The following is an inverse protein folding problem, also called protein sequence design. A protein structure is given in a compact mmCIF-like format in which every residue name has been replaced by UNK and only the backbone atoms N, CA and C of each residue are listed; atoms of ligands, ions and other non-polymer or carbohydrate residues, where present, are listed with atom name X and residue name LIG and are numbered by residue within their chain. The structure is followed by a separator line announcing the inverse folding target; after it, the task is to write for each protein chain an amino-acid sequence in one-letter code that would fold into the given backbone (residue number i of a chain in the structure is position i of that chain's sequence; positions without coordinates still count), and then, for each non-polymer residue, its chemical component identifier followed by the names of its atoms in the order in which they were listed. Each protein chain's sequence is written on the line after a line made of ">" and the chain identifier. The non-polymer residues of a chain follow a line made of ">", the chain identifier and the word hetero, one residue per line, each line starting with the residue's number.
data_IF_561385491791
#
_entry.id   IF_561385491791
#
_cell.length_a   1.000
_cell.length_b   1.000
_cell.length_c   1.000
_cell.angle_alpha   90.00
_cell.angle_beta   90.00
_cell.angle_gamma   90.00
#
_symmetry.space_group_name_H-M   'P 1'
#
loop_
_entity.id
_entity.type
_entity.pdbx_description
1 polymer ?
#
# COMPACT_ATOMS: atom_id res chain seq x y z
N UNK A 1 -22.04 -24.62 25.78
CA UNK A 1 -21.44 -23.85 25.03
C UNK A 1 -21.21 -23.71 23.24
N UNK A 2 -21.68 -22.53 23.49
CA UNK A 2 -22.47 -22.09 21.97
C UNK A 2 -21.25 -21.77 21.16
N UNK A 3 -21.27 -22.00 19.87
CA UNK A 3 -20.20 -22.04 18.97
C UNK A 3 -20.03 -20.43 18.18
N UNK A 4 -18.78 -20.16 18.29
CA UNK A 4 -18.53 -18.56 17.95
C UNK A 4 -19.39 -18.19 17.04
N UNK A 5 -20.06 -16.97 16.41
CA UNK A 5 -20.82 -16.39 15.76
C UNK A 5 -19.67 -16.05 14.65
N UNK A 6 -19.96 -16.47 13.66
CA UNK A 6 -19.03 -16.76 11.89
C UNK A 6 -19.27 -15.24 12.10
N UNK A 7 -18.56 -14.27 12.88
CA UNK A 7 -18.40 -12.67 12.45
C UNK A 7 -18.22 -12.74 11.14
N UNK A 8 -17.73 -13.34 10.01
CA UNK A 8 -17.13 -13.41 8.50
C UNK A 8 -18.40 -13.76 7.85
N UNK A 9 -19.83 -13.97 8.14
CA UNK A 9 -20.92 -15.16 7.69
C UNK A 9 -21.62 -13.70 7.02
N UNK A 10 -21.96 -12.55 7.79
CA UNK A 10 -23.05 -11.39 7.55
C UNK A 10 -22.51 -10.49 6.31
N UNK A 11 -23.30 -10.69 5.13
CA UNK A 11 -22.99 -9.83 4.03
C UNK A 11 -22.53 -8.31 4.34
N UNK A 12 -21.45 -7.74 3.83
CA UNK A 12 -21.33 -6.17 3.88
C UNK A 12 -22.39 -5.23 3.84
N UNK A 13 -23.27 -4.04 4.63
CA UNK A 13 -24.02 -3.47 5.17
C UNK A 13 -24.58 -3.26 3.88
N UNK A 14 -25.38 -2.88 3.17
CA UNK A 14 -25.43 -2.41 1.54
C UNK A 14 -25.52 -1.18 1.77
N UNK A 15 -25.16 0.12 2.64
CA UNK A 15 -24.63 1.22 2.58
C UNK A 15 -22.97 1.38 2.97
N UNK A 16 -22.06 0.33 3.34
CA UNK A 16 -20.96 0.23 3.30
C UNK A 16 -20.38 -0.18 1.88
N UNK A 17 -21.06 -1.06 1.46
CA UNK A 17 -20.33 -1.51 0.03
C UNK A 17 -20.85 -0.64 -1.02
N UNK A 18 -21.89 0.21 -0.65
CA UNK A 18 -22.17 1.54 -2.13
C UNK A 18 -21.40 3.01 -1.53
N UNK A 19 -20.79 3.08 -0.21
CA UNK A 19 -20.17 4.13 0.55
C UNK A 19 -18.37 3.40 -0.15
N UNK A 20 -18.04 2.13 -0.09
CA UNK A 20 -16.92 2.09 -0.94
C UNK A 20 -16.83 1.75 -2.31
N UNK A 21 -17.88 1.47 -2.91
CA UNK A 21 -17.83 1.49 -4.41
C UNK A 21 -17.99 2.83 -5.08
N UNK A 22 -18.55 3.54 -4.41
CA UNK A 22 -18.34 5.23 -4.52
C UNK A 22 -17.13 5.86 -4.47
N UNK A 23 -16.58 5.61 -2.72
CA UNK A 23 -14.66 5.96 -2.65
C UNK A 23 -14.01 5.34 -3.91
N UNK A 24 -14.28 4.34 -4.18
CA UNK A 24 -13.29 3.69 -5.23
C UNK A 24 -13.53 4.04 -6.75
N UNK A 25 -14.81 4.35 -7.00
CA UNK A 25 -15.02 5.00 -8.14
C UNK A 25 -14.40 6.80 -8.44
N UNK A 26 -14.69 7.44 -7.20
CA UNK A 26 -14.15 8.93 -6.87
C UNK A 26 -12.40 8.75 -6.97
N UNK A 27 -12.18 7.37 -6.52
CA UNK A 27 -10.29 7.58 -6.99
C UNK A 27 -10.05 7.31 -8.33
N UNK A 28 -10.85 6.18 -8.78
CA UNK A 28 -10.96 6.04 -9.76
C UNK A 28 -10.60 7.51 -10.96
N UNK A 29 -11.61 8.66 -11.06
CA UNK A 29 -12.10 9.43 -11.71
C UNK A 29 -10.48 10.60 -11.29
N UNK A 30 -10.07 10.52 -9.95
CA UNK A 30 -9.12 11.29 -9.40
C UNK A 30 -7.70 10.82 -9.91
N UNK A 31 -7.56 9.91 -9.43
CA UNK A 31 -6.08 9.51 -9.98
C UNK A 31 -5.45 8.00 -11.04
N UNK A 32 -6.58 7.54 -11.79
CA UNK A 32 -6.81 6.46 -12.15
C UNK A 32 -7.20 5.17 -11.34
N UNK A 33 -7.94 4.15 -11.82
CA UNK A 33 -8.22 2.72 -11.52
C UNK A 33 -6.82 1.94 -11.16
N UNK A 34 -6.47 1.35 -10.34
CA UNK A 34 -4.85 0.64 -9.62
C UNK A 34 -4.89 -0.77 -11.56
N UNK A 35 -3.68 -0.91 -11.22
CA UNK A 35 -3.79 -2.19 -12.62
C UNK A 35 -3.70 -3.66 -11.69
N UNK A 36 -4.00 -3.85 -10.34
CA UNK A 36 -4.14 -5.05 -9.74
C UNK A 36 -5.14 -5.61 -8.78
N UNK A 37 -5.73 -6.34 -8.64
CA UNK A 37 -6.62 -6.97 -8.22
C UNK A 37 -5.90 -6.51 -6.47
N UNK A 38 -5.31 -6.26 -6.20
CA UNK A 38 -4.31 -6.60 -4.63
C UNK A 38 -4.15 -4.72 -4.36
N UNK A 39 -4.17 -4.12 -5.43
CA UNK A 39 -3.74 -2.84 -5.27
C UNK A 39 -5.56 -1.96 -4.95
N UNK A 40 -6.53 -2.97 -5.75
CA UNK A 40 -7.85 -2.17 -5.54
C UNK A 40 -8.49 -2.79 -4.22
N UNK A 41 -7.89 -4.26 -3.80
CA UNK A 41 -8.42 -4.80 -2.55
C UNK A 41 -7.47 -3.74 -1.42
N UNK A 42 -6.39 -3.36 -1.91
CA UNK A 42 -5.68 -2.25 -0.57
C UNK A 42 -5.91 -0.92 -0.30
N UNK A 43 -7.05 -0.33 -1.48
CA UNK A 43 -7.59 0.82 -1.34
C UNK A 43 -9.12 0.77 -0.97
N UNK A 44 -9.32 -0.19 -1.53
CA UNK A 44 -11.15 -0.87 -0.25
C UNK A 44 -10.90 -0.88 1.47
N UNK A 45 -9.75 -1.25 1.14
CA UNK A 45 -9.51 -1.36 2.88
C UNK A 45 -8.79 -0.03 3.73
N UNK A 46 -8.23 0.89 3.12
CA UNK A 46 -8.31 1.72 2.89
C UNK A 46 -9.27 2.58 3.08
N UNK A 47 -10.44 3.07 2.40
CA UNK A 47 -11.37 3.77 2.56
C UNK A 47 -12.78 3.17 3.39
N UNK A 48 -12.72 2.21 3.63
CA UNK A 48 -13.26 0.92 4.79
C UNK A 48 -12.48 1.71 5.92
N UNK A 49 -11.22 1.37 6.51
CA UNK A 49 -10.50 1.73 7.67
C UNK A 49 -10.60 3.51 8.02
N UNK A 50 -10.56 3.71 6.88
CA UNK A 50 -10.71 6.13 7.03
C UNK A 50 -12.62 5.83 7.38
N UNK A 51 -13.74 5.20 6.58
CA UNK A 51 -15.06 5.56 6.92
C UNK A 51 -15.33 4.90 8.09
N UNK A 52 -14.77 3.91 8.97
CA UNK A 52 -15.27 3.17 10.15
C UNK A 52 -13.78 2.92 10.76
N UNK A 53 -12.91 3.91 11.21
CA UNK A 53 -11.38 3.31 11.97
C UNK A 53 -11.77 2.20 13.30
N UNK A 54 -12.83 2.45 14.01
CA UNK A 54 -13.17 1.21 15.19
C UNK A 54 -13.65 -0.31 14.60
N UNK A 55 -13.54 -0.71 13.17
CA UNK A 55 -13.39 -2.06 12.73
C UNK A 55 -12.53 -2.74 13.08
N UNK A 56 -12.17 -3.84 14.02
CA UNK A 56 -11.20 -4.64 13.86
C UNK A 56 -10.48 -4.85 12.15
N UNK A 57 -9.33 -4.91 12.12
CA UNK A 57 -8.70 -5.29 11.17
C UNK A 57 -9.14 -6.61 10.34
N UNK A 58 -9.30 -7.65 10.76
CA UNK A 58 -9.87 -8.90 9.90
C UNK A 58 -11.29 -8.50 9.56
N UNK A 59 -11.92 -8.00 10.16
CA UNK A 59 -13.34 -7.42 9.89
C UNK A 59 -13.23 -6.40 8.21
N UNK A 60 -12.28 -5.81 8.26
CA UNK A 60 -11.95 -4.86 6.83
C UNK A 60 -11.38 -5.40 5.93
N UNK A 61 -10.79 -6.18 6.09
CA UNK A 61 -9.93 -7.51 4.99
C UNK A 61 -11.32 -8.01 4.42
N UNK A 62 -12.08 -8.82 5.60
CA UNK A 62 -13.43 -9.51 5.21
C UNK A 62 -14.13 -8.61 3.57
N UNK A 63 -14.60 -7.58 4.23
CA UNK A 63 -15.73 -6.73 3.79
C UNK A 63 -15.10 -6.22 2.50
N UNK A 64 -13.63 -6.14 2.63
CA UNK A 64 -12.75 -5.42 1.26
C UNK A 64 -12.95 -6.61 0.60
N UNK A 65 -12.50 -7.50 0.75
CA UNK A 65 -12.59 -9.08 -0.70
C UNK A 65 -13.98 -9.30 -1.01
N UNK A 66 -14.45 -9.09 -0.17
CA UNK A 66 -16.44 -9.33 -0.55
C UNK A 66 -16.93 -7.97 -1.79
N UNK A 67 -16.48 -7.07 -1.25
CA UNK A 67 -16.72 -6.00 -2.11
C UNK A 67 -16.14 -6.71 -3.31
N UNK A 68 -14.96 -6.48 -3.25
CA UNK A 68 -13.83 -6.91 -3.89
C UNK A 68 -14.68 -8.17 -5.37
N UNK A 69 -14.81 -8.82 -4.75
CA UNK A 69 -15.75 -10.50 -5.27
C UNK A 69 -16.88 -9.75 -5.86
N UNK A 70 -17.83 -8.94 -5.23
CA UNK A 70 -18.81 -8.11 -5.72
C UNK A 70 -19.10 -7.35 -6.87
N UNK A 71 -17.54 -6.58 -7.02
CA UNK A 71 -17.54 -5.81 -7.97
C UNK A 71 -17.59 -5.53 -9.13
N UNK A 72 -18.41 -4.78 -10.00
CA UNK A 72 -18.88 -5.38 -11.71
C UNK A 72 -18.37 -4.03 -11.96
N UNK A 73 -18.05 -3.73 -13.49
CA UNK A 73 -17.53 -2.11 -14.23
C UNK A 73 -18.66 -1.65 -13.96
N UNK A 74 -19.89 -1.80 -14.22
CA UNK A 74 -21.41 -1.01 -14.01
C UNK A 74 -21.28 -0.47 -12.97
N UNK A 75 -20.79 -1.12 -11.97
CA UNK A 75 -21.01 -0.35 -10.38
C UNK A 75 -20.07 0.64 -10.14
N UNK A 76 -19.06 0.99 -10.68
CA UNK A 76 -17.59 1.95 -10.77
C UNK A 76 -18.76 2.82 -11.45
N UNK A 77 -19.19 2.80 -12.98
CA UNK A 77 -19.56 3.54 -13.67
C UNK A 77 -20.57 4.44 -13.38
N UNK A 78 -21.72 3.61 -12.78
CA UNK A 78 -23.11 4.43 -11.92
C UNK A 78 -22.66 4.53 -10.67
N UNK A 79 -21.63 4.83 -9.97
CA UNK A 79 -21.65 5.06 -8.66
C UNK A 79 -22.10 6.46 -8.72
N UNK A 80 -22.52 7.18 -7.35
CA UNK A 80 -22.68 7.91 -7.11
C UNK A 80 -21.55 8.86 -6.34
N UNK A 81 -20.87 9.91 -7.46
CA UNK A 81 -19.57 10.63 -7.07
C UNK A 81 -20.10 11.79 -6.32
N UNK A 82 -19.87 11.67 -5.14
CA UNK A 82 -20.46 13.63 -4.16
C UNK A 82 -19.44 13.69 -3.71
N UNK A 83 -19.32 14.55 -2.69
CA UNK A 83 -18.40 15.29 -1.84
C UNK A 83 -17.65 14.35 -0.71
N UNK A 84 -18.26 13.77 -0.18
CA UNK A 84 -18.00 12.93 0.47
C UNK A 84 -16.68 11.40 0.16
N UNK A 85 -17.28 11.02 -0.60
CA UNK A 85 -16.70 10.01 -1.77
C UNK A 85 -15.44 10.84 -2.24
N UNK A 86 -15.46 11.48 -2.71
CA UNK A 86 -14.11 12.36 -3.27
C UNK A 86 -13.08 12.43 -1.84
N UNK A 87 -14.00 13.26 -1.03
CA UNK A 87 -13.09 13.78 0.02
C UNK A 87 -12.56 12.80 0.61
N UNK A 88 -13.40 11.38 0.75
CA UNK A 88 -12.57 9.94 1.43
C UNK A 88 -11.51 9.26 0.20
N UNK A 89 -11.72 9.22 -0.74
CA UNK A 89 -10.83 8.83 -2.09
C UNK A 89 -9.35 9.93 -2.23
N UNK A 90 -9.57 10.95 -1.73
CA UNK A 90 -8.24 12.03 -1.12
C UNK A 90 -7.53 11.98 -0.29
N UNK A 91 -8.28 11.18 0.78
CA UNK A 91 -7.65 10.92 1.96
C UNK A 91 -6.93 9.43 1.91
N UNK A 92 -7.85 8.32 1.65
CA UNK A 92 -7.21 7.27 1.03
C UNK A 92 -5.51 7.61 0.36
N UNK A 93 -5.94 7.76 -1.27
CA UNK A 93 -4.62 8.65 -1.86
C UNK A 93 -3.46 8.82 -0.88
N UNK A 94 -3.48 9.74 -0.34
CA UNK A 94 -2.60 10.44 0.54
C UNK A 94 -2.17 9.62 1.39
N UNK A 95 -2.56 8.92 2.17
CA UNK A 95 -2.61 7.57 3.27
C UNK A 95 -1.32 6.72 2.25
N UNK A 96 -2.14 5.74 1.08
CA UNK A 96 -1.27 4.91 0.61
C UNK A 96 0.24 5.94 -0.11
N UNK A 97 0.19 7.01 -0.36
CA UNK A 97 1.09 7.69 -1.24
C UNK A 97 2.21 8.01 -0.35
N UNK A 98 1.74 8.43 0.88
CA UNK A 98 2.95 9.01 1.61
C UNK A 98 3.10 7.22 2.40
N UNK A 99 2.62 5.91 2.50
CA UNK A 99 3.55 4.69 3.03
C UNK A 99 4.29 4.51 1.47
N UNK A 100 3.74 4.51 0.53
CA UNK A 100 4.18 4.04 -0.64
C UNK A 100 5.56 4.87 -0.78
N UNK A 101 5.62 6.24 -0.71
CA UNK A 101 6.96 6.42 -0.58
C UNK A 101 7.75 6.87 0.46
N UNK A 102 7.32 6.22 1.68
CA UNK A 102 8.13 6.13 2.77
C UNK A 102 8.99 4.55 2.72
N UNK A 103 8.18 3.59 1.86
CA UNK A 103 8.56 2.43 1.51
C UNK A 103 9.54 2.41 0.56
N UNK A 104 9.38 3.21 -0.40
CA UNK A 104 10.72 3.10 -1.70
C UNK A 104 11.70 4.23 -1.44
N UNK A 105 11.58 5.32 -0.22
CA UNK A 105 13.02 5.96 0.21
C UNK A 105 13.50 5.13 1.48
N UNK A 106 13.35 4.48 1.86
CA UNK A 106 13.78 3.30 2.79
C UNK A 106 14.49 2.22 1.66
N UNK A 107 13.70 1.89 0.73
CA UNK A 107 14.39 0.96 -0.35
C UNK A 107 15.41 1.39 -1.06
N UNK A 108 15.07 2.59 -1.70
CA UNK A 108 16.14 3.24 -2.00
C UNK A 108 17.94 3.57 -1.64
N UNK A 109 17.51 3.76 -0.04
CA UNK A 109 18.77 3.87 1.00
C UNK A 109 19.45 2.58 1.41
N UNK A 110 18.50 1.62 1.25
CA UNK A 110 19.23 0.37 1.47
C UNK A 110 19.86 -0.12 -0.01
N UNK A 111 19.12 -0.12 -0.78
CA UNK A 111 19.81 -0.38 -2.39
C UNK A 111 21.19 0.53 -2.56
N UNK A 112 21.33 1.40 -2.13
CA UNK A 112 22.35 2.54 -2.40
C UNK A 112 23.39 2.20 -1.39
N UNK A 113 22.84 1.48 -0.13
CA UNK A 113 23.75 1.46 0.77
C UNK A 113 24.49 0.18 0.76
N UNK A 114 23.91 -0.85 0.39
CA UNK A 114 24.46 -2.58 0.67
C UNK A 114 24.57 -2.78 -0.50
N UNK A 115 24.27 -2.05 -2.03
CA UNK A 115 24.05 -3.18 -2.97
C UNK A 115 23.89 -4.40 -3.30
N UNK A 116 23.03 -4.80 -2.92
CA UNK A 116 22.39 -6.39 -2.86
C UNK A 116 21.95 -6.23 -4.48
N UNK A 117 22.17 -7.50 -4.55
CA UNK A 117 21.71 -8.66 -6.26
C UNK A 117 20.36 -8.66 -5.82
N UNK A 118 19.77 -7.62 -6.43
CA UNK A 118 17.86 -7.43 -6.78
C UNK A 118 17.43 -8.37 -7.44
N UNK A 119 16.44 -9.35 -7.08
CA UNK A 119 15.92 -10.16 -8.09
C UNK A 119 14.38 -9.58 -7.67
N UNK A 120 13.62 -9.99 -8.72
CA UNK A 120 12.23 -9.62 -8.30
C UNK A 120 11.37 -10.21 -7.14
N UNK A 121 11.81 -11.38 -7.04
CA UNK A 121 11.57 -12.30 -5.69
C UNK A 121 12.08 -11.79 -4.60
N UNK A 122 13.61 -11.00 -4.40
CA UNK A 122 13.98 -10.41 -3.85
C UNK A 122 13.34 -9.14 -3.28
N UNK A 123 13.14 -8.63 -4.34
CA UNK A 123 12.18 -6.81 -4.21
C UNK A 123 11.06 -7.11 -3.40
N UNK A 124 10.43 -8.04 -4.15
CA UNK A 124 8.98 -8.67 -3.38
C UNK A 124 9.24 -8.90 -1.70
N UNK A 125 10.20 -9.55 -1.58
CA UNK A 125 10.53 -10.17 0.11
C UNK A 125 10.98 -8.86 0.52
N UNK A 126 11.98 -7.81 0.13
CA UNK A 126 11.99 -6.60 0.72
C UNK A 126 11.13 -5.57 1.16
N UNK A 127 10.39 -5.21 -0.52
CA UNK A 127 8.78 -4.34 0.01
C UNK A 127 7.81 -5.21 1.56
N UNK A 128 8.12 -6.40 1.05
CA UNK A 128 6.98 -7.22 2.28
C UNK A 128 7.47 -6.79 3.94
N UNK A 129 9.29 -6.85 3.78
CA UNK A 129 9.47 -6.78 5.20
C UNK A 129 9.69 -4.93 5.41
N UNK A 130 9.79 -4.34 4.38
CA UNK A 130 9.95 -2.88 4.68
C UNK A 130 8.76 -2.62 5.55
N UNK A 131 7.26 -3.15 5.02
CA UNK A 131 5.83 -1.91 5.16
C UNK A 131 5.94 -1.75 6.64
N UNK A 132 6.08 -3.29 7.32
CA UNK A 132 5.85 -2.95 8.93
C UNK A 132 6.77 -1.90 9.63
N UNK A 133 7.55 -1.52 9.09
CA UNK A 133 8.56 -0.59 9.35
C UNK A 133 7.90 0.71 9.33
N UNK A 134 7.45 1.09 8.55
CA UNK A 134 6.89 2.50 7.78
C UNK A 134 5.09 2.38 8.36
N UNK A 135 4.70 1.67 8.23
CA UNK A 135 3.03 1.72 8.85
C UNK A 135 2.97 1.72 10.41
N UNK A 136 3.60 2.16 11.09
CA UNK A 136 3.63 1.84 12.87
C UNK A 136 3.02 0.43 12.95
N UNK A 137 2.71 -0.50 12.34
CA UNK A 137 1.97 -1.99 12.80
C UNK A 137 0.22 -1.30 12.27
N UNK A 138 -0.14 -0.19 12.54
CA UNK A 138 -1.43 0.26 11.99
C UNK A 138 -2.00 0.33 10.83
N UNK A 139 -1.88 -1.48 10.08
CA UNK A 139 -1.98 -1.65 8.54
C UNK A 139 -3.16 -2.90 8.51
N UNK A 140 -3.83 -2.79 7.77
CA UNK A 140 -4.71 -4.18 7.49
C UNK A 140 -4.12 -4.56 6.54
N UNK A 141 -4.34 -6.37 6.16
CA UNK A 141 -4.00 -7.36 5.34
C UNK A 141 -3.88 -6.43 3.82
N UNK A 142 -5.20 -6.15 3.31
CA UNK A 142 -5.49 -5.87 2.40
C UNK A 142 -4.87 -4.53 1.91
N UNK A 143 -4.16 -3.38 2.72
CA UNK A 143 -3.47 -2.39 3.02
C UNK A 143 -2.02 -2.53 2.54
N UNK A 144 -1.91 -3.68 3.21
CA UNK A 144 0.03 -4.41 3.12
C UNK A 144 0.20 -4.78 1.77
N UNK A 145 -0.81 -5.57 1.48
CA UNK A 145 -1.10 -6.35 0.34
C UNK A 145 -1.06 -5.48 -1.10
N UNK A 146 -1.74 -4.54 -0.78
CA UNK A 146 -2.22 -3.58 -1.84
C UNK A 146 -0.42 -2.78 -2.14
N UNK A 147 -0.27 -2.36 -0.88
CA UNK A 147 1.22 -1.23 -1.01
C UNK A 147 2.44 -2.03 -1.50
N UNK A 148 2.17 -3.37 -1.05
CA UNK A 148 3.58 -4.36 -1.51
C UNK A 148 3.16 -4.18 -3.04
N UNK A 149 2.44 -4.79 -3.60
CA UNK A 149 1.84 -5.17 -5.11
C UNK A 149 2.29 -3.11 -5.48
N UNK A 150 1.92 -2.42 -5.24
CA UNK A 150 2.35 -0.89 -5.35
C UNK A 150 3.64 -0.65 -5.61
N UNK A 151 4.70 -1.14 -4.49
CA UNK A 151 6.21 -0.57 -4.58
C UNK A 151 6.99 -1.56 -4.99
N UNK A 152 6.43 -2.82 -6.09
CA UNK A 152 6.64 -3.52 -6.30
C UNK A 152 6.66 -3.19 -8.24
N UNK A 153 5.96 -2.63 -8.29
CA UNK A 153 5.55 -2.33 -9.80
C UNK A 153 6.56 -0.59 -9.86
N UNK A 154 6.03 -0.17 -8.87
CA UNK A 154 7.08 1.56 -9.19
C UNK A 154 8.35 2.05 -8.63
N UNK A 155 8.71 0.90 -8.32
CA UNK A 155 10.21 0.94 -7.68
C UNK A 155 11.08 0.82 -8.30
N UNK A 156 12.06 1.69 -9.12
CA UNK A 156 13.22 2.25 -10.55
C UNK A 156 14.09 1.74 -9.18
N UNK A 157 14.55 0.23 -9.44
CA UNK A 157 15.93 -0.30 -9.20
C UNK A 157 17.17 0.23 -9.74
N UNK A 158 16.98 0.85 -11.35
CA UNK A 158 17.83 1.58 -11.80
C UNK A 158 18.66 2.70 -11.66
N UNK A 159 17.26 3.42 -10.80
CA UNK A 159 17.94 4.71 -10.60
C UNK A 159 18.04 4.84 -9.12
N UNK A 160 17.61 3.70 -8.73
CA UNK A 160 18.14 3.54 -6.81
C UNK A 160 19.83 2.84 -7.04
N UNK A 161 20.05 2.14 -7.97
CA UNK A 161 21.54 1.87 -8.24
C UNK A 161 22.62 2.91 -8.52
N UNK A 162 22.08 3.38 -9.70
CA UNK A 162 22.77 4.99 -9.99
C UNK A 162 22.55 5.78 -8.93
N UNK A 163 22.51 5.57 -7.86
CA UNK A 163 22.44 7.01 -6.42
C UNK A 163 21.68 7.88 -7.18
N UNK A 164 20.39 7.57 -8.38
CA UNK A 164 19.87 9.06 -8.49
C UNK A 164 18.26 8.94 -7.41
N UNK A 165 17.94 9.60 -6.82
CA UNK A 165 17.22 9.75 -5.95
C UNK A 165 16.08 10.68 -6.59
N UNK A 166 14.80 10.34 -6.86
CA UNK A 166 13.57 10.99 -7.45
C UNK A 166 13.33 11.77 -6.91
N UNK A 167 12.59 13.31 -7.64
CA UNK A 167 11.92 14.11 -6.86
C UNK A 167 11.07 14.38 -5.73
N UNK A 168 10.05 13.31 -5.81
CA UNK A 168 9.44 12.86 -4.73
C UNK A 168 9.82 12.59 -3.78
N UNK A 169 11.15 11.62 -3.86
CA UNK A 169 11.54 11.08 -2.63
C UNK A 169 12.88 11.61 -1.99
N UNK A 170 13.02 13.14 -2.04
CA UNK A 170 14.20 13.66 -1.55
C UNK A 170 13.13 14.20 -0.50
N UNK A 171 12.31 14.13 0.18
CA UNK A 171 11.64 15.03 1.04
C UNK A 171 11.38 13.89 1.87
N UNK A 172 11.88 12.61 1.88
CA UNK A 172 11.29 11.45 2.55
C UNK A 172 12.54 10.37 2.71
N UNK A 173 13.61 10.87 1.76
CA UNK A 173 15.48 10.49 2.22
C UNK A 173 15.61 11.58 2.99
N UNK A 174 15.75 10.81 4.33
CA UNK A 174 16.52 11.23 5.23
C UNK A 174 16.92 10.13 6.54
N UNK A 175 17.67 11.11 7.36
CA UNK A 175 18.33 10.52 8.40
C UNK A 175 17.32 9.19 9.26
N UNK A 176 16.12 9.13 9.28
CA UNK A 176 15.05 8.33 9.84
C UNK A 176 14.76 7.11 8.53
N UNK A 177 14.79 7.28 7.53
CA UNK A 177 14.64 6.46 6.31
C UNK A 177 16.70 5.70 6.14
N UNK A 178 17.54 6.42 6.38
CA UNK A 178 19.20 5.92 6.70
C UNK A 178 19.01 4.54 8.51
N UNK A 179 17.78 4.70 9.00
CA UNK A 179 18.14 4.40 10.47
C UNK A 179 17.27 3.11 10.05
N UNK A 180 15.84 3.16 9.21
CA UNK A 180 14.77 2.02 8.82
C UNK A 180 15.94 1.03 7.95
N UNK A 181 16.98 1.53 6.84
CA UNK A 181 17.19 1.01 5.99
C UNK A 181 18.57 0.12 6.43
N UNK A 182 18.80 0.25 7.95
CA UNK A 182 19.52 -0.78 8.64
C UNK A 182 19.34 -1.69 9.45
N UNK A 183 17.95 -0.78 9.82
CA UNK A 183 16.76 -2.67 10.43
C UNK A 183 16.35 -3.25 9.43
N UNK A 184 15.74 -2.82 8.13
CA UNK A 184 15.43 -3.77 7.18
C UNK A 184 16.97 -4.21 6.86
N UNK A 185 17.86 -3.96 6.63
CA UNK A 185 19.03 -5.21 6.54
C UNK A 185 19.20 -5.99 7.60
N UNK A 186 18.97 -5.20 8.82
CA UNK A 186 18.64 -6.71 10.09
C UNK A 186 17.38 -7.42 9.63
N UNK A 187 16.72 -7.23 9.67
CA UNK A 187 15.36 -7.77 9.42
C UNK A 187 15.52 -8.67 7.78
N UNK A 188 16.08 -8.51 7.09
CA UNK A 188 16.58 -9.70 6.02
C UNK A 188 17.50 -10.68 6.39
N UNK A 189 18.25 -10.39 7.33
CA UNK A 189 19.45 -11.08 7.70
C UNK A 189 18.98 -12.37 8.64
N UNK A 190 17.84 -11.83 9.38
CA UNK A 190 17.21 -12.64 9.89
C UNK A 190 16.04 -13.82 9.63
N UNK A 191 15.93 -13.91 7.89
CA UNK A 191 14.91 -13.87 7.25
C UNK A 191 14.45 -15.63 7.42
N UNK A 192 15.81 -16.15 7.56
CA UNK A 192 15.53 -17.65 8.04
C UNK A 192 14.81 -18.32 9.21
N UNK A 193 15.86 -17.25 10.06
CA UNK A 193 14.93 -17.78 11.60
C UNK A 193 13.86 -17.03 11.59
N UNK A 194 13.26 -16.02 10.79
CA UNK A 194 11.62 -15.69 11.03
C UNK A 194 10.91 -16.59 10.30
N UNK A 195 11.35 -17.26 9.20
CA UNK A 195 10.35 -18.55 8.49
C UNK A 195 10.58 -19.74 9.84
N UNK A 196 11.91 -20.53 10.39
CA UNK A 196 11.35 -21.10 11.38
C UNK A 196 10.76 -21.20 12.30
N UNK A 197 10.52 -19.97 13.19
CA UNK A 197 9.50 -19.48 14.28
C UNK A 197 8.11 -19.48 13.36
N UNK A 198 8.09 -18.92 12.50
CA UNK A 198 6.88 -19.02 12.09
C UNK A 198 6.44 -20.55 11.92
N UNK A 199 7.22 -20.96 11.06
CA UNK A 199 6.65 -22.63 10.94
C UNK A 199 6.23 -23.13 12.44
N UNK A 200 7.22 -23.20 13.26
CA UNK A 200 7.15 -23.56 14.58
C UNK A 200 5.52 -23.39 15.21
N UNK A 201 5.37 -22.01 15.41
CA UNK A 201 4.40 -21.45 15.82
C UNK A 201 2.80 -21.67 14.86
N UNK A 202 3.12 -21.78 13.83
CA UNK A 202 2.27 -22.69 12.84
C UNK A 202 1.54 -23.98 13.07
N UNK A 203 2.69 -24.52 13.26
CA UNK A 203 2.76 -26.24 13.46
C UNK A 203 2.13 -26.29 14.81
N UNK A 204 2.25 -25.58 16.13
CA UNK A 204 1.86 -25.84 17.15
C UNK A 204 0.08 -24.71 17.06
N UNK A 205 0.27 -24.20 16.32
CA UNK A 205 -1.19 -23.31 16.29
C UNK A 205 -2.41 -24.35 16.01
N UNK A 206 -2.01 -25.21 14.63
CA UNK A 206 -2.73 -26.24 13.97
C UNK A 206 -2.83 -27.03 14.94
N UNK A 207 -2.07 -27.38 15.80
CA UNK A 207 -2.33 -28.87 16.25
C UNK A 207 -2.91 -28.76 17.80
N UNK A 208 -2.85 -27.59 18.45
CA UNK A 208 -3.38 -27.28 19.54
C UNK A 208 -4.39 -26.02 19.68
N UNK A 209 -4.61 -25.47 18.83
CA UNK A 209 -5.24 -24.22 18.93
C UNK A 209 -6.03 -23.87 17.27
N UNK A 210 -6.79 -24.51 16.77
CA UNK A 210 -6.79 -24.39 15.13
C UNK A 210 -7.65 -23.14 15.02
N UNK A 211 -8.44 -22.56 15.91
CA UNK A 211 -9.08 -21.25 15.60
C UNK A 211 -8.67 -19.86 16.59
N UNK A 212 -7.68 -20.46 16.75
CA UNK A 212 -6.82 -18.90 17.46
C UNK A 212 -6.71 -18.36 16.33
N UNK A 213 -7.66 -17.01 16.42
CA UNK A 213 -7.25 -16.31 15.41
C UNK A 213 -5.71 -14.92 15.03
N UNK A 214 -5.50 -14.63 16.16
CA UNK A 214 -4.49 -14.09 16.36
C UNK A 214 -3.40 -14.79 17.85
N UNK A 215 -2.20 -14.58 17.13
CA UNK A 215 -1.12 -15.66 17.89
C UNK A 215 -0.23 -14.46 18.73
N UNK A 216 -0.59 -14.08 19.98
CA UNK A 216 0.26 -13.42 20.89
C UNK A 216 1.91 -13.53 20.88
N UNK A 217 2.63 -12.39 21.14
CA UNK A 217 3.73 -12.24 20.99
C UNK A 217 4.85 -13.10 22.11
N UNK A 218 3.79 -13.41 22.93
CA UNK A 218 4.59 -14.55 24.13
C UNK A 218 4.62 -15.86 23.55
N UNK A 219 3.85 -16.01 22.72
CA UNK A 219 4.05 -17.73 21.78
C UNK A 219 4.95 -17.50 20.81
N UNK A 220 5.00 -16.31 20.27
CA UNK A 220 6.50 -16.22 18.78
C UNK A 220 7.48 -15.94 19.84
N UNK A 221 7.38 -15.60 20.96
CA UNK A 221 8.62 -15.60 21.96
C UNK A 221 9.43 -17.00 22.18
N UNK A 222 8.39 -17.69 22.87
CA UNK A 222 8.83 -18.82 23.14
C UNK A 222 9.13 -20.03 21.67
N UNK A 223 8.30 -19.88 20.63
CA UNK A 223 8.89 -20.31 19.57
C UNK A 223 10.10 -19.70 19.21
N UNK A 224 10.71 -18.85 19.35
CA UNK A 224 12.25 -18.18 18.95
C UNK A 224 13.02 -18.90 20.06
N UNK A 225 12.73 -18.91 21.08
CA UNK A 225 13.36 -19.42 22.01
C UNK A 225 13.69 -21.16 21.97
N UNK A 226 12.53 -21.71 21.78
CA UNK A 226 12.43 -22.83 20.74
C UNK A 226 13.28 -23.21 19.77
N UNK A 227 13.28 -22.21 18.61
CA UNK A 227 14.55 -22.26 17.45
C UNK A 227 15.77 -22.29 17.92
N UNK A 228 16.21 -21.41 18.66
CA UNK A 228 17.46 -21.06 19.35
C UNK A 228 17.54 -21.80 20.13
N UNK A 229 17.62 -22.80 20.86
CA UNK A 229 17.47 -23.99 21.88
C UNK A 229 18.48 -24.97 20.60
N UNK A 230 17.51 -25.34 19.15
CA UNK A 230 17.57 -26.23 18.02
C UNK A 230 18.42 -25.59 17.14
N UNK A 231 19.48 -24.86 16.89
CA UNK A 231 20.25 -23.85 16.29
C UNK A 231 21.18 -24.89 15.46
N UNK A 232 21.08 -26.03 15.83
CA UNK A 232 21.71 -26.83 15.17
C UNK A 232 21.17 -27.66 14.08
N UNK A 233 19.64 -27.74 14.57
CA UNK A 233 18.95 -28.45 13.52
C UNK A 233 18.19 -27.08 12.48
N UNK A 234 18.39 -25.69 12.50
CA UNK A 234 18.06 -24.82 11.62
C UNK A 234 19.46 -24.64 10.99
N UNK A 235 20.71 -24.57 11.14
CA UNK A 235 22.16 -24.19 10.71
C UNK A 235 22.23 -23.17 11.06
N UNK A 236 21.82 -22.29 11.80
CA UNK A 236 22.01 -21.05 12.23
C UNK A 236 23.21 -20.30 13.09
N UNK A 237 24.40 -19.41 12.91
CA UNK A 237 25.40 -18.94 13.66
C UNK A 237 24.89 -17.38 13.95
N UNK A 238 23.91 -17.61 14.65
CA UNK A 238 24.04 -16.31 15.34
C UNK A 238 23.42 -16.15 17.06
N UNK A 239 24.24 -15.42 17.61
CA UNK A 239 23.63 -14.85 19.08
C UNK A 239 22.93 -13.22 18.25
N UNK A 240 22.14 -13.51 18.93
CA UNK A 240 20.72 -11.90 18.51
C UNK A 240 21.16 -11.36 20.14
N UNK A 241 21.48 -9.77 19.53
CA UNK A 241 21.09 -8.90 20.87
C UNK A 241 19.52 -8.57 21.04
N UNK A 242 18.84 -8.38 22.33
CA UNK A 242 17.57 -8.56 22.41
C UNK A 242 17.02 -7.23 21.66
N UNK A 243 17.80 -6.14 20.99
CA UNK A 243 16.66 -5.85 19.83
C UNK A 243 16.41 -6.02 19.14
N UNK A 244 17.36 -7.32 18.43
CA UNK A 244 17.54 -8.14 17.67
C UNK A 244 16.20 -8.48 17.20
N UNK A 245 16.00 -9.83 18.80
CA UNK A 245 15.08 -10.62 19.52
C UNK A 245 13.30 -9.80 19.03
N UNK A 246 12.99 -8.48 19.48
CA UNK A 246 11.74 -7.78 19.38
C UNK A 246 11.98 -7.31 18.29
N UNK A 247 12.66 -7.15 17.34
CA UNK A 247 12.60 -7.17 15.96
C UNK A 247 11.85 -7.90 15.09
N UNK A 248 12.42 -9.71 15.30
CA UNK A 248 12.22 -10.63 14.68
C UNK A 248 10.59 -11.05 15.02
N UNK A 249 10.54 -10.49 16.79
CA UNK A 249 8.46 -11.12 17.02
C UNK A 249 7.95 -10.55 16.86
N UNK A 250 8.29 -9.01 16.27
CA UNK A 250 7.48 -7.92 15.21
C UNK A 250 7.20 -8.45 14.10
N UNK A 251 8.37 -8.98 13.28
CA UNK A 251 8.22 -9.57 11.87
C UNK A 251 7.58 -10.77 11.75
N UNK A 252 7.40 -11.87 12.69
CA UNK A 252 7.16 -13.01 12.21
C UNK A 252 5.37 -12.49 12.91
N UNK A 253 5.45 -11.94 13.78
CA UNK A 253 3.29 -11.39 14.64
C UNK A 253 3.16 -10.79 13.16
N UNK A 254 4.13 -9.96 12.17
CA UNK A 254 3.29 -8.85 11.31
C UNK A 254 3.04 -10.14 10.31
N UNK A 255 3.88 -11.24 9.97
CA UNK A 255 3.78 -12.46 8.91
C UNK A 255 2.37 -13.17 9.18
N UNK A 256 2.64 -13.44 10.31
CA UNK A 256 1.25 -14.42 10.75
C UNK A 256 -0.18 -13.85 11.41
N UNK A 257 -0.02 -12.96 12.03
CA UNK A 257 -1.43 -12.00 12.37
C UNK A 257 -2.25 -11.14 10.72
N UNK A 258 -1.11 -10.32 10.38
CA UNK A 258 -1.20 -9.51 8.94
C UNK A 258 -1.33 -10.36 7.99
N UNK A 259 -0.76 -11.18 7.58
CA UNK A 259 -0.69 -11.59 6.01
C UNK A 259 -1.13 -13.03 5.74
N UNK A 260 -1.22 -13.85 7.36
CA UNK A 260 -1.67 -14.98 6.93
C UNK A 260 -3.51 -15.10 7.49
N UNK A 261 -3.79 -14.57 8.08
CA UNK A 261 -5.13 -14.16 8.47
C UNK A 261 -5.95 -13.46 6.92
N UNK A 262 -6.53 -14.46 6.79
CA UNK A 262 -8.10 -14.39 6.00
C UNK A 262 -8.22 -15.95 5.49
N UNK A 263 -9.35 -15.91 5.02
CA UNK A 263 -10.29 -17.02 4.35
C UNK A 263 -9.57 -16.87 2.76
N UNK A 264 -9.71 -18.03 2.02
CA UNK A 264 -9.09 -18.14 0.84
C UNK A 264 -10.28 -17.66 -0.57
N UNK A 265 -9.55 -16.70 -1.16
CA UNK A 265 -10.57 -16.26 -2.20
C UNK A 265 -11.67 -16.99 -2.74
N UNK A 266 -13.02 -16.21 -2.55
CA UNK A 266 -14.08 -17.09 -2.86
C UNK A 266 -13.93 -17.44 -4.54
N UNK A 267 -13.35 -16.72 -5.24
CA UNK A 267 -13.51 -16.39 -6.82
C UNK A 267 -11.29 -17.03 -6.84
N UNK A 268 -10.99 -17.45 -7.57
CA UNK A 268 -9.19 -17.77 -8.30
C UNK A 268 -9.04 -16.15 -8.88
N UNK A 269 -7.59 -16.02 -8.45
CA UNK A 269 -7.29 -14.70 -8.71
C UNK A 269 -7.18 -14.50 -9.97
N UNK A 270 -7.17 -15.35 -10.99
CA UNK A 270 -7.19 -15.14 -12.30
C UNK A 270 -8.18 -14.50 -13.13
N UNK A 271 -9.23 -14.86 -12.33
CA UNK A 271 -10.34 -14.45 -12.83
C UNK A 271 -11.21 -13.38 -12.14
N UNK A 272 -10.58 -12.72 -11.12
CA UNK A 272 -10.54 -11.61 -10.21
C UNK A 272 -9.82 -10.33 -11.24
N UNK A 273 -8.76 -11.04 -11.79
CA UNK A 273 -7.82 -10.24 -12.39
C UNK A 273 -8.38 -9.86 -13.97
N UNK A 274 -8.52 -10.91 -14.24
CA UNK A 274 -9.79 -10.69 -15.85
C UNK A 274 -10.90 -9.67 -15.80
N UNK A 275 -11.80 -9.08 -14.58
CA UNK A 275 -12.46 -8.53 -14.40
C UNK A 275 -12.29 -7.21 -13.71
N UNK A 276 -10.80 -7.22 -13.12
CA UNK A 276 -10.42 -6.02 -12.97
C UNK A 276 -9.77 -5.11 -14.14
N UNK A 277 -9.18 -6.01 -14.56
CA UNK A 277 -8.17 -5.62 -16.33
C UNK A 277 -9.43 -4.87 -17.02
N UNK A 278 -10.71 -5.70 -17.04
CA UNK A 278 -11.43 -5.54 -18.09
C UNK A 278 -12.37 -3.88 -17.47
N UNK A 279 -12.29 -3.90 -16.23
CA UNK A 279 -13.18 -3.04 -15.64
C UNK A 279 -12.35 -1.87 -16.04
N UNK A 280 -10.99 -1.55 -15.93
CA UNK A 280 -10.30 -0.54 -15.82
C UNK A 280 -9.68 0.14 -17.30
N UNK A 281 -9.97 -1.19 -18.32
CA UNK A 281 -9.93 -0.76 -18.98
C UNK A 281 -10.69 -0.15 -19.82
N UNK A 282 -11.91 -0.85 -19.39
CA UNK A 282 -12.92 0.15 -20.17
C UNK A 282 -13.84 1.11 -19.27
N UNK A 283 -13.08 1.43 -17.91
CA UNK A 283 -13.13 2.62 -17.92
C UNK A 283 -12.16 3.68 -18.09
N UNK A 284 -11.04 3.17 -18.62
CA UNK A 284 -10.02 4.00 -19.51
C UNK A 284 -10.76 4.63 -21.00
N UNK A 285 -11.23 3.20 -21.34
CA UNK A 285 -12.06 3.97 -23.40
C UNK A 285 -13.08 4.70 -22.83
N UNK A 286 -13.69 4.71 -21.56
CA UNK A 286 -14.76 5.40 -21.79
C UNK A 286 -14.35 6.87 -21.30
N UNK A 287 -13.19 7.37 -20.24
CA UNK A 287 -12.97 8.79 -19.71
C UNK A 287 -11.59 9.29 -20.29
N UNK A 288 -10.64 8.78 -21.37
CA UNK A 288 -9.91 8.43 -21.66
C UNK A 288 -10.21 10.51 -22.79
N UNK A 289 -11.28 10.86 -22.12
CA UNK A 289 -11.10 12.27 -22.62
C UNK A 289 -10.87 13.50 -21.37
N UNK A 290 -10.87 13.41 -20.12
CA UNK A 290 -11.42 13.59 -19.22
C UNK A 290 -9.94 13.67 -18.33
N UNK A 291 -8.90 14.84 -18.59
CA UNK A 291 -7.99 15.27 -17.44
C UNK A 291 -6.95 14.50 -16.91
N UNK A 292 -5.87 14.35 -17.53
CA UNK A 292 -4.84 13.55 -16.92
C UNK A 292 -4.18 14.80 -16.08
N UNK A 293 -4.50 14.62 -14.79
CA UNK A 293 -3.63 15.93 -14.12
C UNK A 293 -2.01 15.64 -13.68
N UNK A 294 -1.77 14.63 -13.93
CA UNK A 294 -0.17 13.94 -13.57
C UNK A 294 0.51 14.21 -15.02
N UNK A 295 0.13 14.35 -16.33
CA UNK A 295 0.60 14.96 -17.02
C UNK A 295 0.88 16.48 -17.04
N UNK A 296 2.00 16.90 -16.18
CA UNK A 296 2.89 18.68 -16.49
C UNK A 296 2.69 18.97 -17.60
N UNK A 297 1.79 19.92 -18.14
CA UNK A 297 2.00 20.70 -18.83
C UNK A 297 3.39 21.10 -19.67
N UNK A 298 3.48 20.08 -20.56
CA UNK A 298 4.98 20.96 -21.56
C UNK A 298 4.03 21.51 -22.55
N UNK A 299 4.34 22.34 -22.68
CA UNK A 299 3.52 24.25 -23.15
C UNK A 299 5.33 23.57 -24.13
N UNK A 300 4.29 23.64 -25.68
CA UNK A 300 5.47 23.44 -26.65
C UNK A 300 6.05 24.44 -26.99
N UNK A 301 6.53 25.40 -25.78
CA UNK A 301 7.46 26.60 -25.99
C UNK A 301 8.86 26.72 -24.92
N UNK A 302 8.64 25.69 -24.40
CA UNK A 302 10.07 25.47 -23.71
C UNK A 302 10.15 26.71 -22.35
N UNK A 303 9.46 27.51 -22.28
CA UNK A 303 9.30 28.81 -21.05
C UNK A 303 7.99 29.52 -21.09
N UNK A 304 7.45 29.19 -19.77
CA UNK A 304 6.39 29.94 -18.81
C UNK A 304 5.63 29.29 -17.64
N UNK A 305 6.07 29.14 -16.43
CA UNK A 305 5.41 28.78 -15.57
C UNK A 305 4.61 29.91 -14.90
N UNK A 306 3.34 29.82 -15.44
CA UNK A 306 2.32 30.98 -15.08
C UNK A 306 1.08 30.30 -13.95
N UNK A 307 1.60 30.46 -12.90
CA UNK A 307 0.45 30.45 -11.38
C UNK A 307 -1.04 31.19 -11.47
N UNK A 308 -1.71 30.87 -11.44
CA UNK A 308 -3.05 31.68 -11.23
C UNK A 308 -2.89 32.32 -10.00
N UNK A 309 -1.90 33.63 -9.70
CA UNK A 309 -2.59 34.68 -8.51
C UNK A 309 -1.77 35.83 -9.13
N UNK A 310 -2.41 36.69 -10.01
CA UNK A 310 -1.95 37.70 -10.22
C UNK A 310 -3.40 38.27 -10.11
N UNK A 311 -3.71 39.20 -8.71
CA UNK A 311 -3.66 40.64 -8.65
C UNK A 311 -4.65 41.28 -9.60
N UNK A 312 -6.12 41.33 -9.31
CA UNK A 312 -7.06 42.46 -9.88
C UNK A 312 -5.82 44.13 -9.68
N UNK A 313 -4.98 44.80 -10.14
CA UNK A 313 -4.73 45.85 -9.94
C UNK A 313 -5.06 46.25 -11.36
N UNK A 314 -6.29 46.81 -11.92
CA UNK A 314 -6.34 47.79 -12.79
C UNK A 314 -5.14 48.77 -13.23
N UNK A 315 -4.43 48.86 -14.06
CA UNK A 315 -3.30 50.17 -14.66
C UNK A 315 -4.02 51.14 -15.56
N UNK A 316 -3.53 52.23 -15.35
CA UNK A 316 -4.76 53.40 -16.51
C UNK A 316 -3.87 53.00 -17.65
N UNK A 317 -4.86 53.61 -18.53
CA UNK A 317 -4.90 53.76 -20.06
C UNK A 317 -3.97 55.39 -20.35
N UNK A 318 -2.92 54.91 -21.46
CA UNK A 318 -1.54 55.67 -21.96
C UNK A 318 -2.88 56.87 -22.99
N UNK A 319 -2.41 58.08 -23.05
CA UNK A 319 -3.30 58.64 -23.77
C UNK A 319 -2.98 58.68 -25.44
N UNK A 320 -4.29 58.97 -25.82
CA UNK A 320 -3.87 58.13 -27.69
C UNK A 320 -2.66 59.21 -28.62
N UNK A 321 -1.76 58.42 -29.17
CA UNK A 321 -0.78 59.18 -29.94
C UNK A 321 -1.37 59.65 -31.40
N UNK A 322 -1.26 61.20 -31.26
CA UNK A 322 -1.73 61.27 -32.59
C UNK A 322 -1.45 61.16 -33.84
N UNK A 323 -2.31 61.37 -34.81
CA UNK A 323 -2.30 61.09 -36.16
C UNK A 323 -1.20 61.55 -36.71
N UNK A 324 -0.28 61.12 -38.15
CA UNK A 324 0.15 62.08 -38.66
C UNK A 324 0.08 61.24 -40.10
N UNK A 325 -1.07 61.49 -41.46
CA UNK A 325 -2.01 61.69 -42.29
C UNK A 325 -0.54 62.38 -43.61
N UNK A 326 -0.37 61.59 -44.32
CA UNK A 326 0.78 61.61 -45.79
C UNK A 326 -0.34 62.55 -46.35
N UNK A 327 0.58 63.49 -46.89
CA UNK A 327 0.24 64.55 -47.98
C UNK A 327 1.06 66.01 -47.84
#
# INVERSE_FOLDING_TARGET
>A
MMPPEDLTSAAPAPETAATLISGLSAYGRLYGLPNSPEQVQGILGTLLRLYQPDLPAALVDAVAQRVLDGLTPDDLNNAIVDRVSSALAKTAHRWQQQLSDQAKGVLTTYVQRYRPTVTPDALSSMATAVIPLVSDGNITRSEAIGLVSQVVQTFDLGDALRDVVPAELAAVINASSVALAQTLATVLSQKPMAEAVGETVTAYVEKYAPGLVNIGSDLIATALSAVLKNQVDFNFDAQLAVVDEQLLIEQVSFQLNVLRQSPPPSKPAWAIAEQINTAVERYRQEHQGALDVTAGLVSNDGLSVSSPLTSTRRLPEPPPSSSASLG
#
